data_IF_486751483960
#
_entry.id   IF_486751483960
#
_cell.length_a   1.000
_cell.length_b   1.000
_cell.length_c   1.000
_cell.angle_alpha   90.00
_cell.angle_beta   90.00
_cell.angle_gamma   90.00
#
_symmetry.space_group_name_H-M   'P 1'
#
loop_
_entity.id
_entity.type
_entity.pdbx_description
1 polymer ?
#
# COMPACT_ATOMS: atom_id res chain seq x y z
N UNK A 1 -1.78 38.31 9.25
CA UNK A 1 -1.38 37.28 9.87
C UNK A 1 -1.70 36.20 9.79
N UNK A 2 -2.47 35.28 9.27
CA UNK A 2 -3.07 34.45 8.70
C UNK A 2 -2.36 32.81 8.62
N UNK A 3 -1.99 32.49 10.49
CA UNK A 3 -2.54 31.09 10.48
C UNK A 3 -2.77 29.76 10.44
N UNK A 4 -3.25 29.50 9.17
CA UNK A 4 -3.85 28.15 8.32
C UNK A 4 -3.60 26.80 9.42
N UNK A 5 -4.16 26.56 9.79
CA UNK A 5 -3.85 25.58 11.14
C UNK A 5 -4.37 23.98 9.87
N UNK A 6 -3.02 23.77 9.27
CA UNK A 6 -3.62 23.05 8.43
C UNK A 6 -3.47 21.00 9.34
N UNK A 7 -4.50 20.48 8.43
CA UNK A 7 -5.23 19.28 9.12
C UNK A 7 -3.82 18.30 9.03
N UNK A 8 -3.64 17.78 10.59
CA UNK A 8 -2.76 16.75 10.78
C UNK A 8 -3.66 15.06 10.61
N UNK A 9 -3.52 14.58 9.68
CA UNK A 9 -3.03 13.13 9.55
C UNK A 9 -1.67 12.82 10.31
N UNK A 10 -1.42 12.43 11.21
CA UNK A 10 -0.69 12.47 12.28
C UNK A 10 -0.26 11.01 11.81
N UNK A 11 0.35 10.84 10.10
CA UNK A 11 0.86 9.29 10.06
C UNK A 11 2.29 9.41 10.86
N UNK A 12 2.15 8.37 11.84
CA UNK A 12 3.11 8.04 12.82
C UNK A 12 4.66 7.38 12.16
N UNK A 13 4.88 7.39 11.02
CA UNK A 13 6.02 7.58 10.20
C UNK A 13 6.79 8.43 10.92
N UNK A 14 5.94 9.96 10.94
CA UNK A 14 6.90 11.05 10.78
C UNK A 14 7.47 11.34 12.63
N UNK A 15 7.05 10.27 13.37
CA UNK A 15 7.40 10.46 14.79
C UNK A 15 8.61 10.02 15.24
N UNK A 16 8.93 8.88 13.77
CA UNK A 16 10.57 8.33 14.32
C UNK A 16 11.88 8.46 13.29
N UNK A 17 11.47 9.99 12.76
CA UNK A 17 11.95 10.37 11.84
C UNK A 17 13.06 11.23 12.63
N UNK A 18 14.78 10.35 12.89
CA UNK A 18 15.62 11.26 13.19
C UNK A 18 16.81 12.11 12.73
N UNK A 19 17.59 12.62 13.15
CA UNK A 19 18.19 13.52 12.76
C UNK A 19 19.70 12.37 11.75
N UNK A 20 19.13 11.00 12.73
CA UNK A 20 20.78 9.98 12.02
C UNK A 20 19.56 9.57 10.42
N UNK A 21 18.27 9.07 10.19
CA UNK A 21 17.87 9.00 9.30
C UNK A 21 17.92 10.10 8.40
N UNK A 22 17.34 11.20 8.54
CA UNK A 22 17.67 12.01 7.86
C UNK A 22 19.48 12.75 7.45
N UNK A 23 20.31 11.54 7.55
CA UNK A 23 21.81 11.93 7.08
C UNK A 23 21.92 11.00 5.96
N UNK A 24 21.27 10.09 6.01
CA UNK A 24 21.50 8.75 5.35
C UNK A 24 20.37 9.20 3.80
N UNK A 25 20.94 8.81 2.68
CA UNK A 25 20.27 9.26 1.78
C UNK A 25 19.42 8.26 1.21
N UNK A 26 18.36 7.39 1.90
CA UNK A 26 17.69 6.21 1.99
C UNK A 26 17.09 5.76 2.63
N UNK A 27 15.86 5.55 3.73
CA UNK A 27 15.74 5.06 4.79
C UNK A 27 14.12 4.19 4.52
N UNK A 28 14.28 2.89 4.63
CA UNK A 28 12.81 2.01 4.60
C UNK A 28 12.28 2.12 5.94
N UNK A 29 11.19 2.25 6.06
CA UNK A 29 10.80 2.65 7.54
C UNK A 29 10.43 0.82 8.36
N UNK A 30 10.47 0.37 9.16
CA UNK A 30 9.73 -0.43 9.61
C UNK A 30 8.09 -0.69 9.37
N UNK A 31 7.88 -1.20 8.46
CA UNK A 31 5.65 -1.52 8.57
C UNK A 31 5.37 -2.26 9.75
N UNK A 32 3.75 -1.29 9.71
CA UNK A 32 3.47 -2.23 10.86
C UNK A 32 3.03 -3.51 10.43
N UNK A 33 2.58 -4.45 11.07
CA UNK A 33 1.75 -5.71 10.63
C UNK A 33 0.31 -5.50 9.50
N UNK A 34 0.28 -5.18 8.47
CA UNK A 34 -0.31 -5.23 7.58
C UNK A 34 -1.34 -6.81 7.33
N UNK A 35 -2.82 -5.86 7.45
CA UNK A 35 -3.67 -6.66 7.73
C UNK A 35 -4.52 -6.62 6.33
N UNK A 36 -4.58 -7.87 6.01
CA UNK A 36 -5.67 -8.68 5.47
C UNK A 36 -6.97 -8.39 4.66
N UNK A 37 -7.86 -7.60 4.30
CA UNK A 37 -9.61 -7.41 4.70
C UNK A 37 -9.61 -8.56 3.52
N UNK A 38 -10.68 -9.55 3.85
CA UNK A 38 -11.24 -10.17 2.66
C UNK A 38 -12.95 -9.83 3.08
N UNK A 39 -13.10 -9.76 1.60
CA UNK A 39 -14.84 -9.30 1.69
C UNK A 39 -15.47 -10.18 1.95
N UNK A 40 -16.43 -10.11 3.14
CA UNK A 40 -17.19 -11.42 3.60
C UNK A 40 -18.50 -11.02 3.44
N UNK A 41 -18.67 -9.85 2.42
CA UNK A 41 -20.58 -9.16 1.94
C UNK A 41 -21.41 -10.39 1.42
N UNK A 42 -22.43 -10.73 2.16
CA UNK A 42 -23.45 -11.89 1.28
C UNK A 42 -24.65 -10.59 0.68
N UNK A 43 -24.16 -11.28 -0.38
CA UNK A 43 -25.23 -10.38 -1.46
C UNK A 43 -26.35 -9.80 -0.87
N UNK A 44 -26.87 -8.45 -0.78
CA UNK A 44 -28.16 -7.68 0.08
C UNK A 44 -29.25 -8.37 0.10
N UNK A 45 -30.23 -9.36 0.77
CA UNK A 45 -31.55 -9.34 1.03
C UNK A 45 -31.63 -8.06 1.25
N UNK A 46 -33.20 -7.94 0.91
CA UNK A 46 -34.02 -6.50 1.15
C UNK A 46 -34.35 -6.41 2.58
N UNK A 47 -33.80 -5.16 3.22
CA UNK A 47 -34.24 -4.97 4.24
C UNK A 47 -32.91 -4.51 4.95
N UNK A 48 -32.25 -4.73 4.94
CA UNK A 48 -30.68 -4.21 5.37
C UNK A 48 -30.23 -2.77 5.69
N UNK A 49 -30.09 -2.92 6.49
CA UNK A 49 -29.27 -1.51 6.78
C UNK A 49 -27.95 -1.24 6.61
N UNK A 50 -27.51 -0.58 5.65
CA UNK A 50 -25.92 -0.23 5.72
C UNK A 50 -25.08 0.01 6.59
N UNK A 51 -24.74 -0.32 7.75
CA UNK A 51 -23.49 0.10 8.50
C UNK A 51 -22.61 -0.03 8.06
N UNK A 52 -21.67 0.91 6.92
CA UNK A 52 -19.81 0.15 6.88
C UNK A 52 -19.43 1.45 8.01
N UNK A 53 -18.22 1.11 8.25
CA UNK A 53 -17.17 2.52 8.69
C UNK A 53 -16.80 2.39 7.38
N UNK A 54 -15.58 3.53 7.34
CA UNK A 54 -14.80 4.29 6.77
C UNK A 54 -13.79 3.08 6.38
N UNK A 55 -13.46 2.37 4.86
CA UNK A 55 -11.86 1.57 4.90
C UNK A 55 -11.01 2.43 5.15
N UNK A 56 -9.95 1.91 5.37
CA UNK A 56 -8.39 2.38 5.63
C UNK A 56 -8.31 3.27 4.02
N UNK A 57 -8.05 4.02 3.57
CA UNK A 57 -7.39 4.86 2.76
C UNK A 57 -6.51 4.21 1.45
N UNK A 58 -5.85 3.28 2.07
CA UNK A 58 -5.09 2.25 0.87
C UNK A 58 -6.43 1.33 0.28
N UNK A 59 -7.17 1.16 0.75
CA UNK A 59 -8.18 0.43 0.33
C UNK A 59 -9.11 1.14 -0.57
N UNK A 60 -9.20 1.16 -1.96
CA UNK A 60 -9.63 1.99 -3.14
C UNK A 60 -11.02 2.23 -2.20
N UNK A 61 -11.97 2.99 -2.43
CA UNK A 61 -13.17 3.65 -2.77
C UNK A 61 -14.13 2.69 -3.95
N UNK A 62 -14.86 1.71 -3.85
CA UNK A 62 -15.45 0.89 -4.99
C UNK A 62 -16.54 1.83 -5.24
N UNK A 63 -16.57 1.48 -7.09
CA UNK A 63 -17.73 2.51 -7.60
C UNK A 63 -19.44 1.58 -7.08
N UNK A 64 -19.07 0.56 -6.90
CA UNK A 64 -20.17 -0.66 -6.79
C UNK A 64 -19.85 -1.55 -5.77
N UNK A 65 -20.23 -1.44 -4.63
CA UNK A 65 -20.30 -2.28 -3.34
C UNK A 65 -20.44 -3.80 -3.62
N UNK A 66 -21.68 -4.13 -4.65
CA UNK A 66 -21.85 -5.43 -4.50
C UNK A 66 -21.61 -6.30 -5.25
N UNK A 67 -20.59 -5.55 -6.51
CA UNK A 67 -20.15 -6.58 -7.42
C UNK A 67 -18.52 -6.68 -7.45
N UNK A 68 -17.89 -5.39 -7.24
CA UNK A 68 -16.73 -5.07 -6.69
C UNK A 68 -15.94 -5.60 -5.98
N UNK A 69 -15.09 -6.44 -6.53
CA UNK A 69 -13.97 -7.41 -5.23
C UNK A 69 -13.32 -6.42 -4.12
N UNK A 70 -13.41 -6.58 -3.24
CA UNK A 70 -12.37 -5.68 -2.30
C UNK A 70 -10.74 -5.98 -2.52
N UNK A 71 -10.55 -4.65 -2.85
CA UNK A 71 -8.76 -4.95 -3.30
C UNK A 71 -8.14 -4.45 -1.19
N UNK A 72 -7.11 -5.11 -1.09
CA UNK A 72 -6.15 -5.00 -0.13
C UNK A 72 -5.21 -4.80 -0.39
N UNK A 73 -4.84 -3.84 0.36
CA UNK A 73 -3.14 -3.16 0.42
C UNK A 73 -2.58 -2.92 1.18
N UNK A 74 -1.41 -2.61 1.57
CA UNK A 74 -0.32 -1.77 2.19
C UNK A 74 0.34 -0.75 2.17
N UNK A 75 0.45 -0.11 2.48
CA UNK A 75 1.39 1.11 2.94
C UNK A 75 2.58 0.79 2.83
N UNK A 76 3.83 1.25 2.43
CA UNK A 76 5.38 1.30 2.80
C UNK A 76 5.91 2.34 2.48
N UNK A 77 6.23 2.50 3.56
CA UNK A 77 7.09 4.02 3.94
C UNK A 77 8.00 3.87 3.56
N UNK A 78 8.97 4.47 2.62
CA UNK A 78 10.44 5.26 2.74
C UNK A 78 10.50 6.50 2.93
N UNK A 79 11.74 7.09 2.98
CA UNK A 79 12.45 8.05 2.97
C UNK A 79 13.69 8.30 1.88
N UNK A 80 13.62 9.52 1.35
CA UNK A 80 14.80 10.02 0.30
C UNK A 80 14.91 11.24 0.39
N UNK A 81 16.34 11.32 0.65
CA UNK A 81 17.44 12.70 0.84
C UNK A 81 17.19 13.46 -0.11
N UNK A 82 17.29 13.27 -1.20
CA UNK A 82 17.18 14.10 -2.35
C UNK A 82 16.44 13.11 -3.56
N UNK A 83 15.82 13.77 -4.38
CA UNK A 83 15.78 13.59 -5.72
C UNK A 83 16.31 12.40 -6.64
N UNK A 84 15.61 11.69 -6.90
CA UNK A 84 16.67 10.49 -7.90
C UNK A 84 17.12 10.56 -9.45
N UNK A 85 17.41 10.71 -9.97
CA UNK A 85 17.41 10.38 -11.51
C UNK A 85 16.71 9.08 -12.00
N UNK A 86 17.26 8.37 -11.21
CA UNK A 86 16.92 6.94 -11.51
C UNK A 86 15.32 6.50 -10.66
N UNK A 87 14.57 5.38 -11.77
CA UNK A 87 13.34 4.87 -11.18
C UNK A 87 13.69 4.23 -9.90
N UNK A 88 12.83 4.61 -8.39
CA UNK A 88 13.40 3.66 -7.78
C UNK A 88 12.21 2.72 -7.35
N UNK A 89 12.68 1.44 -7.03
CA UNK A 89 12.24 0.17 -6.62
C UNK A 89 12.34 -0.58 -5.73
N UNK A 90 11.56 -0.86 -4.78
CA UNK A 90 10.75 -1.56 -4.09
C UNK A 90 10.46 -3.22 -4.30
N UNK A 91 11.89 -3.92 -3.56
CA UNK A 91 11.41 -5.56 -3.83
C UNK A 91 11.22 -5.87 -3.21
N UNK A 92 9.57 -6.66 -2.91
CA UNK A 92 9.24 -7.95 -2.01
C UNK A 92 9.67 -8.58 -2.08
N UNK A 93 9.80 -9.79 -1.32
CA UNK A 93 10.23 -10.89 -1.20
C UNK A 93 9.02 -11.96 -0.29
N UNK A 94 8.87 -13.32 -0.45
CA UNK A 94 8.58 -13.94 0.36
C UNK A 94 10.23 -14.73 1.55
N UNK A 95 9.62 -14.75 2.77
CA UNK A 95 11.05 -15.46 3.47
C UNK A 95 11.32 -16.27 2.69
N UNK A 96 11.42 -17.47 2.02
CA UNK A 96 12.05 -18.53 1.47
C UNK A 96 12.72 -17.87 -0.05
N UNK A 97 12.20 -16.28 -0.43
CA UNK A 97 13.01 -15.89 -1.61
C UNK A 97 12.20 -16.07 -2.88
N UNK A 98 11.29 -17.16 -3.15
CA UNK A 98 10.76 -17.71 -4.40
C UNK A 98 9.55 -16.99 -5.39
N UNK A 99 8.86 -16.19 -4.02
CA UNK A 99 8.03 -15.17 -4.30
C UNK A 99 8.70 -14.00 -4.46
N UNK A 100 8.56 -13.31 -5.35
CA UNK A 100 8.92 -11.59 -5.71
C UNK A 100 7.97 -11.12 -6.20
N UNK A 101 8.21 -9.20 -5.76
CA UNK A 101 7.13 -8.44 -6.59
C UNK A 101 7.93 -7.42 -6.59
N UNK A 102 8.29 -6.50 -8.05
CA UNK A 102 8.76 -5.49 -7.52
C UNK A 102 8.06 -4.29 -8.00
N UNK A 103 8.03 -3.03 -7.02
CA UNK A 103 7.31 -1.92 -7.32
C UNK A 103 7.66 -0.35 -7.77
N UNK A 104 7.38 0.11 -9.00
CA UNK A 104 7.54 1.34 -8.96
C UNK A 104 7.29 2.58 -8.05
N UNK A 105 8.18 3.17 -7.50
CA UNK A 105 7.74 4.22 -6.18
C UNK A 105 8.39 5.18 -6.67
N UNK A 106 7.93 6.62 -5.65
CA UNK A 106 8.01 8.17 -6.40
C UNK A 106 10.27 8.10 -5.76
N UNK A 107 10.25 8.74 -6.95
CA UNK A 107 11.87 9.30 -6.75
C UNK A 107 11.97 10.64 -6.09
N UNK A 108 10.69 11.22 -5.70
CA UNK A 108 11.03 12.91 -4.82
C UNK A 108 11.25 12.82 -3.74
N UNK A 109 11.91 13.99 -3.46
CA UNK A 109 12.38 14.38 -1.93
C UNK A 109 11.72 13.90 -0.91
N UNK A 110 12.00 14.11 0.51
CA UNK A 110 10.59 13.29 1.17
C UNK A 110 10.37 12.00 1.94
N UNK A 111 9.44 11.90 2.48
CA UNK A 111 8.68 10.91 2.88
C UNK A 111 7.76 10.61 1.89
N UNK A 112 8.12 9.07 1.43
CA UNK A 112 6.93 8.40 0.10
C UNK A 112 6.27 7.23 0.70
N UNK A 113 5.18 7.02 -0.02
CA UNK A 113 4.31 6.17 0.57
C UNK A 113 4.05 5.27 -0.86
N UNK A 114 4.59 4.10 -1.02
CA UNK A 114 4.12 2.51 -1.81
C UNK A 114 2.93 1.81 -1.21
N UNK A 115 1.86 1.59 -2.39
CA UNK A 115 1.11 0.93 -2.06
C UNK A 115 1.55 -0.43 -3.07
N UNK A 116 1.28 -1.56 -1.60
CA UNK A 116 1.34 -3.10 -2.30
C UNK A 116 -0.04 -3.58 -2.30
N UNK A 117 -0.45 -4.58 -3.28
CA UNK A 117 -1.41 -5.01 -3.33
C UNK A 117 -1.53 -6.57 -2.39
N UNK A 118 -0.42 -6.77 -1.91
CA UNK A 118 -0.40 -8.76 -1.50
C UNK A 118 -0.14 -9.70 -2.57
N UNK A 119 0.36 -8.77 -3.54
CA UNK A 119 0.47 -10.15 -4.39
C UNK A 119 1.96 -10.17 -4.97
N UNK A 120 1.86 -11.21 -5.34
CA UNK A 120 3.36 -11.94 -6.14
C UNK A 120 3.47 -12.38 -7.87
N UNK A 121 4.37 -11.78 -8.31
CA UNK A 121 4.12 -11.93 -9.79
C UNK A 121 4.42 -13.67 -9.80
N UNK A 122 3.90 -14.01 -10.47
CA UNK A 122 3.61 -15.25 -10.93
C UNK A 122 5.05 -15.76 -11.44
N UNK A 123 5.42 -17.18 -10.87
CA UNK A 123 6.08 -17.89 -10.96
C UNK A 123 6.22 -18.28 -12.32
N UNK A 124 7.64 -17.93 -12.79
CA UNK A 124 8.12 -18.75 -14.33
C UNK A 124 7.57 -19.74 -14.77
N UNK A 125 6.26 -20.11 -15.14
CA UNK A 125 5.79 -21.97 -14.90
C UNK A 125 4.39 -21.76 -15.01
N UNK A 126 3.69 -21.02 -14.57
CA UNK A 126 2.06 -20.85 -14.44
C UNK A 126 1.14 -20.54 -15.53
N UNK A 127 2.07 -20.26 -16.30
CA UNK A 127 1.36 -19.25 -17.75
C UNK A 127 0.30 -20.06 -18.24
N UNK A 128 0.21 -21.63 -18.69
CA UNK A 128 -0.78 -21.85 -19.36
C UNK A 128 -1.72 -23.06 -18.86
N UNK A 129 -2.84 -22.61 -17.85
CA UNK A 129 -3.81 -23.36 -17.64
C UNK A 129 -5.24 -23.47 -18.22
N UNK A 130 -5.67 -21.89 -18.31
CA UNK A 130 -6.49 -21.43 -18.54
C UNK A 130 -7.05 -21.32 -20.25
N UNK A 131 -7.34 -22.53 -20.72
CA UNK A 131 -8.03 -22.49 -21.77
C UNK A 131 -9.70 -23.14 -21.45
N UNK A 132 -10.80 -22.55 -22.13
CA UNK A 132 -11.57 -23.10 -22.02
C UNK A 132 -11.96 -24.07 -23.00
N UNK A 133 -12.71 -24.80 -22.58
CA UNK A 133 -13.83 -26.17 -23.18
C UNK A 133 -14.84 -25.86 -22.99
#
# INVERSE_FOLDING_TARGET
MAAVFGFWTTSRCCSKLTNEILDTDAHLFKNRPMTIWDDATRGGVRGHMFFAGENPPYIPKRENIVRAKLISGGLINYYLKSKLKKQVIIEIADISGKFRRSLSASNEPGINRALWDFRFDATPGREKDSSPT
#
